data_IF_028245734835
#
_entry.id   IF_028245734835
#
_cell.length_a   1.000
_cell.length_b   1.000
_cell.length_c   1.000
_cell.angle_alpha   90.00
_cell.angle_beta   90.00
_cell.angle_gamma   90.00
#
_symmetry.space_group_name_H-M   'P 1'
#
loop_
_entity.id
_entity.type
_entity.pdbx_description
1 polymer ?
#
# COMPACT_ATOMS: atom_id res chain seq x y z
N UNK A 1 -19.76 -6.08 24.60
CA UNK A 1 -18.35 -6.51 23.83
C UNK A 1 -18.83 -5.15 22.21
N UNK A 2 -17.91 -4.85 21.88
CA UNK A 2 -18.34 -4.07 20.39
C UNK A 2 -17.87 -5.16 19.48
N UNK A 3 -19.19 -5.28 18.66
CA UNK A 3 -18.07 -6.33 17.32
C UNK A 3 -17.19 -5.89 16.93
N UNK A 4 -16.79 -6.66 16.00
CA UNK A 4 -15.50 -6.44 15.60
C UNK A 4 -15.83 -6.07 14.16
N UNK A 5 -15.28 -5.08 13.61
CA UNK A 5 -15.78 -4.40 12.31
C UNK A 5 -15.11 -5.30 10.75
N UNK A 6 -15.49 -4.87 9.83
CA UNK A 6 -14.62 -5.31 9.10
C UNK A 6 -13.34 -4.96 8.86
N UNK A 7 -12.67 -4.03 8.91
CA UNK A 7 -11.13 -3.48 9.15
C UNK A 7 -10.33 -4.42 10.52
N UNK A 8 -11.10 -4.49 11.47
CA UNK A 8 -10.70 -5.17 12.67
C UNK A 8 -9.96 -6.56 12.24
N UNK A 9 -11.06 -7.43 11.10
CA UNK A 9 -10.74 -8.78 10.71
C UNK A 9 -9.90 -8.31 9.75
N UNK A 10 -9.55 -7.71 8.77
CA UNK A 10 -8.74 -7.41 7.84
C UNK A 10 -7.36 -7.13 8.62
N UNK A 11 -7.35 -7.01 9.63
CA UNK A 11 -5.92 -5.86 10.38
C UNK A 11 -5.57 -7.53 11.29
N UNK A 12 -6.69 -7.93 11.93
CA UNK A 12 -6.36 -9.54 12.23
C UNK A 12 -5.41 -10.32 11.63
N UNK A 13 -5.84 -10.31 10.64
CA UNK A 13 -5.47 -10.81 9.05
C UNK A 13 -3.93 -10.88 8.62
N UNK A 14 -3.81 -9.39 8.44
CA UNK A 14 -2.68 -8.80 7.98
C UNK A 14 -1.41 -9.23 9.70
N UNK A 15 -1.78 -8.55 10.51
CA UNK A 15 -0.73 -9.45 11.65
C UNK A 15 -0.26 -10.56 11.75
N UNK A 16 -1.45 -12.09 11.21
CA UNK A 16 -0.70 -12.86 10.82
C UNK A 16 0.31 -12.89 9.85
N UNK A 17 -0.09 -12.52 8.40
CA UNK A 17 1.07 -12.34 7.47
C UNK A 17 2.20 -11.95 8.20
N UNK A 18 2.21 -10.94 8.47
CA UNK A 18 3.35 -10.21 9.32
C UNK A 18 4.26 -10.96 9.86
N UNK A 19 3.57 -11.63 10.91
CA UNK A 19 4.29 -12.54 11.53
C UNK A 19 5.06 -13.67 11.19
N UNK A 20 4.31 -14.27 9.90
CA UNK A 20 4.96 -15.18 9.07
C UNK A 20 5.71 -14.81 8.19
N UNK A 21 6.17 -13.57 7.97
CA UNK A 21 6.83 -12.60 6.91
C UNK A 21 8.30 -12.37 7.75
N UNK A 22 7.66 -12.27 9.18
CA UNK A 22 9.17 -12.04 10.12
C UNK A 22 9.58 -13.37 10.40
N UNK A 23 8.53 -14.24 10.28
CA UNK A 23 9.75 -15.59 10.68
C UNK A 23 10.15 -16.36 9.37
N UNK A 24 10.06 -16.09 8.85
CA UNK A 24 10.15 -16.71 7.28
C UNK A 24 11.73 -15.50 6.32
N UNK A 25 12.18 -14.21 7.12
CA UNK A 25 12.64 -13.59 6.49
C UNK A 25 13.31 -12.41 7.19
N UNK A 26 14.85 -12.46 7.09
CA UNK A 26 15.69 -11.40 8.04
C UNK A 26 15.57 -10.00 7.46
N UNK A 27 15.02 -9.30 8.66
CA UNK A 27 14.40 -7.88 8.47
C UNK A 27 15.64 -6.79 8.07
N UNK A 28 16.84 -7.19 8.69
CA UNK A 28 18.09 -6.35 8.40
C UNK A 28 18.53 -6.74 6.47
N UNK A 29 18.20 -7.92 5.78
CA UNK A 29 18.44 -7.99 4.88
C UNK A 29 16.98 -7.25 4.02
N UNK A 30 15.86 -7.46 4.57
CA UNK A 30 15.24 -6.81 3.56
C UNK A 30 14.87 -5.36 3.69
N UNK A 31 15.37 -4.80 4.58
CA UNK A 31 16.04 -3.11 4.92
C UNK A 31 17.09 -2.74 4.02
N UNK A 32 17.76 -3.76 4.08
CA UNK A 32 19.03 -3.28 2.49
C UNK A 32 18.36 -3.61 1.76
N UNK A 33 17.36 -4.72 1.21
CA UNK A 33 16.62 -4.75 -0.19
C UNK A 33 16.19 -2.95 -0.29
N UNK A 34 15.22 -2.96 0.12
CA UNK A 34 14.53 -2.20 0.46
C UNK A 34 15.30 -0.58 0.42
N UNK A 35 16.64 -0.76 0.70
CA UNK A 35 17.34 0.67 0.75
C UNK A 35 17.80 0.80 -0.93
N UNK A 36 18.09 -0.38 -1.62
CA UNK A 36 18.50 -0.61 -2.95
C UNK A 36 17.83 -0.30 -3.90
N UNK A 37 16.57 -1.05 -3.50
CA UNK A 37 15.31 -1.06 -4.40
C UNK A 37 15.08 0.65 -5.41
N UNK A 38 14.93 0.73 -6.65
CA UNK A 38 14.79 1.64 -7.21
C UNK A 38 13.39 2.41 -7.34
N UNK A 39 12.68 3.61 -6.18
CA UNK A 39 11.10 4.08 -6.14
C UNK A 39 11.12 4.81 -7.71
N UNK A 40 10.00 4.76 -7.90
CA UNK A 40 9.35 5.58 -8.41
C UNK A 40 8.73 6.64 -8.26
N UNK A 41 8.95 8.09 -8.26
CA UNK A 41 8.22 9.26 -7.26
C UNK A 41 6.72 9.69 -7.81
N UNK A 42 6.01 8.40 -6.60
CA UNK A 42 4.26 8.61 -6.33
C UNK A 42 4.03 9.26 -6.02
N UNK A 43 4.57 10.67 -5.17
CA UNK A 43 4.28 12.02 -4.28
C UNK A 43 4.37 12.85 -6.03
N UNK A 44 5.58 12.89 -6.92
CA UNK A 44 5.62 13.55 -7.73
C UNK A 44 4.69 13.95 -8.67
N UNK A 45 4.20 12.33 -8.87
CA UNK A 45 3.29 11.97 -9.78
C UNK A 45 1.79 12.70 -10.11
N UNK A 46 1.90 12.32 -8.73
CA UNK A 46 0.32 13.22 -7.62
C UNK A 46 0.57 15.06 -8.30
N UNK A 47 1.79 15.20 -7.83
CA UNK A 47 1.64 16.54 -7.60
C UNK A 47 1.38 17.22 -8.66
N UNK A 48 1.15 16.66 -10.17
CA UNK A 48 1.39 17.29 -11.62
C UNK A 48 0.01 18.24 -11.23
N UNK A 49 0.08 19.29 -12.28
CA UNK A 49 -0.89 20.74 -12.68
C UNK A 49 -2.41 19.08 -13.21
N UNK A 50 -3.38 19.90 -12.41
CA UNK A 50 -4.23 19.31 -12.81
C UNK A 50 -4.59 18.05 -12.25
N UNK A 51 -5.53 17.32 -13.00
CA UNK A 51 -6.35 16.22 -11.76
C UNK A 51 -5.33 14.99 -11.81
N UNK A 52 -5.09 14.82 -11.09
CA UNK A 52 -4.59 13.53 -11.18
C UNK A 52 -5.12 11.93 -10.45
N UNK A 53 -4.41 11.13 -11.08
CA UNK A 53 -5.79 10.11 -10.98
C UNK A 53 -4.92 8.28 -10.29
N UNK A 54 -5.28 7.89 -9.16
CA UNK A 54 -4.43 6.36 -9.07
C UNK A 54 -5.90 5.52 -9.60
N UNK A 55 -5.31 4.36 -10.36
CA UNK A 55 -6.07 3.39 -10.96
C UNK A 55 -6.39 2.45 -10.01
N UNK A 56 -7.22 1.47 -9.77
CA UNK A 56 -6.25 0.66 -8.99
C UNK A 56 -7.14 -0.89 -9.76
N UNK A 57 -6.14 -1.82 -9.79
CA UNK A 57 -6.44 -3.02 -9.87
C UNK A 57 -7.29 -3.92 -8.78
N UNK A 58 -8.37 -4.40 -8.96
CA UNK A 58 -8.90 -5.07 -7.94
C UNK A 58 -9.80 -6.21 -8.52
N UNK A 59 -9.60 -7.28 -7.90
CA UNK A 59 -10.85 -8.47 -8.10
C UNK A 59 -12.11 -8.65 -7.47
N UNK A 60 -11.83 -8.35 -6.08
CA UNK A 60 -13.33 -8.34 -4.99
C UNK A 60 -12.78 -7.16 -3.98
N UNK A 61 -14.47 -7.18 -3.05
CA UNK A 61 -14.29 -6.45 -2.10
C UNK A 61 -14.65 -6.63 -1.18
N UNK A 62 -15.01 -6.41 0.14
CA UNK A 62 -15.61 -7.29 1.03
C UNK A 62 -17.42 -6.22 1.03
N UNK A 63 -17.41 -5.19 0.47
CA UNK A 63 -18.65 -4.65 -0.08
C UNK A 63 -19.26 -4.79 -1.27
N UNK A 64 -18.26 -5.05 -2.28
CA UNK A 64 -19.26 -5.86 -3.61
C UNK A 64 -19.38 -7.36 -3.67
N UNK A 65 -18.50 -7.71 -2.77
CA UNK A 65 -18.03 -9.20 -3.21
C UNK A 65 -16.70 -9.16 -4.64
N UNK A 66 -17.20 -10.18 -5.54
CA UNK A 66 -16.32 -10.28 -6.82
C UNK A 66 -16.93 -9.03 -7.77
N UNK A 67 -16.16 -8.87 -8.27
CA UNK A 67 -16.63 -7.55 -9.02
C UNK A 67 -15.88 -7.97 -10.53
N UNK A 68 -14.45 -8.36 -10.64
CA UNK A 68 -14.59 -8.91 -12.09
C UNK A 68 -12.82 -9.59 -12.36
N UNK A 69 -12.94 -10.47 -13.45
CA UNK A 69 -11.29 -10.79 -13.35
C UNK A 69 -10.54 -9.62 -13.54
N UNK A 70 -9.02 -9.62 -13.49
CA UNK A 70 -8.34 -9.07 -14.07
C UNK A 70 -6.48 -9.19 -14.19
N UNK A 71 -5.92 -9.06 -15.25
CA UNK A 71 -4.55 -9.45 -15.67
C UNK A 71 -4.08 -8.24 -14.97
N UNK A 72 -3.14 -8.42 -14.03
CA UNK A 72 -2.47 -7.21 -13.79
C UNK A 72 -1.55 -6.77 -14.67
N UNK A 73 -1.13 -7.08 -15.31
CA UNK A 73 0.16 -7.06 -16.80
C UNK A 73 -1.03 -5.87 -17.71
N UNK A 74 -1.93 -6.55 -18.02
CA UNK A 74 -2.95 -6.03 -19.09
C UNK A 74 -3.57 -4.45 -18.67
N UNK A 75 -3.72 -4.51 -17.37
CA UNK A 75 -4.60 -3.45 -16.91
C UNK A 75 -3.59 -2.70 -16.72
N UNK A 76 -2.48 -2.89 -15.97
CA UNK A 76 -1.48 -1.85 -15.36
C UNK A 76 -0.77 -1.17 -17.33
N UNK A 77 -0.62 -1.84 -18.18
CA UNK A 77 -0.20 -1.07 -19.68
C UNK A 77 -1.61 -0.62 -20.35
N UNK A 78 -2.86 -0.71 -19.98
CA UNK A 78 -3.80 0.03 -20.08
C UNK A 78 -4.14 0.77 -19.46
N UNK A 79 -3.98 1.12 -17.94
CA UNK A 79 -4.28 2.43 -17.60
C UNK A 79 -3.47 3.27 -17.87
N UNK A 80 -1.96 3.19 -17.54
CA UNK A 80 -1.26 3.77 -18.04
C UNK A 80 -1.60 4.90 -19.93
N UNK A 81 -1.59 3.84 -20.70
CA UNK A 81 -1.95 4.45 -21.96
C UNK A 81 -3.34 5.13 -21.78
N UNK A 82 -4.33 5.24 -20.90
CA UNK A 82 -5.55 5.66 -20.35
C UNK A 82 -5.38 6.75 -19.93
N UNK A 83 -3.93 6.97 -19.39
CA UNK A 83 -3.39 8.64 -18.63
C UNK A 83 -3.54 8.49 -17.37
N UNK A 84 -4.04 7.10 -16.40
CA UNK A 84 -3.14 6.95 -15.07
C UNK A 84 -1.76 7.76 -14.61
N UNK A 85 -1.71 8.26 -13.06
CA UNK A 85 -0.47 8.97 -12.60
C UNK A 85 -0.10 8.12 -11.79
N UNK A 86 -0.69 7.26 -11.30
CA UNK A 86 0.20 6.29 -10.28
C UNK A 86 -0.89 5.34 -10.38
N UNK A 87 -0.55 3.91 -10.02
CA UNK A 87 -1.61 2.53 -10.08
C UNK A 87 -1.63 2.15 -8.18
N UNK A 88 -2.52 1.67 -8.02
CA UNK A 88 -2.52 0.96 -6.87
C UNK A 88 -3.10 -0.51 -7.20
N UNK A 89 -2.47 -1.70 -6.28
CA UNK A 89 -2.76 -2.85 -6.74
C UNK A 89 -3.45 -3.40 -5.32
N UNK A 90 -4.21 -4.52 -5.54
CA UNK A 90 -4.51 -4.74 -4.13
C UNK A 90 -3.50 -5.85 -4.03
N UNK A 91 -3.06 -6.16 -3.08
CA UNK A 91 -2.43 -7.36 -2.38
C UNK A 91 -2.87 -8.68 -1.15
N UNK A 92 -3.85 -7.79 -0.31
CA UNK A 92 -4.71 -8.18 0.55
C UNK A 92 -5.27 -9.89 -0.14
N UNK A 93 -4.70 -11.49 0.21
CA UNK A 93 -5.40 -12.28 -0.52
C UNK A 93 -7.35 -12.82 -0.36
N UNK A 94 -7.36 -12.57 1.19
CA UNK A 94 -8.62 -13.06 1.25
C UNK A 94 -9.94 -12.37 1.28
N UNK A 95 -10.02 -11.28 0.92
CA UNK A 95 -11.45 -10.28 1.24
C UNK A 95 -11.19 -9.23 -0.76
N UNK A 96 -9.81 -9.38 -0.84
CA UNK A 96 -9.72 -8.44 -2.04
C UNK A 96 -9.23 -9.50 -3.23
N UNK A 97 -9.13 -10.51 -3.04
CA UNK A 97 -8.25 -11.87 -3.87
C UNK A 97 -7.33 -11.06 -4.64
N UNK A 98 -6.58 -10.25 -3.72
CA UNK A 98 -5.01 -9.64 -4.68
C UNK A 98 -3.64 -10.21 -4.08
N UNK A 99 -2.85 -10.20 -4.62
CA UNK A 99 -1.44 -11.13 -4.25
C UNK A 99 -0.44 -9.98 -4.28
N UNK A 100 0.79 -9.89 -3.66
CA UNK A 100 1.80 -9.98 -4.27
C UNK A 100 2.85 -10.18 -5.58
N UNK A 101 2.32 -11.46 -6.18
CA UNK A 101 2.31 -11.73 -7.67
C UNK A 101 1.72 -10.67 -8.29
N UNK A 102 0.49 -10.39 -8.25
CA UNK A 102 -0.30 -9.39 -9.18
C UNK A 102 0.45 -8.00 -8.88
N UNK A 103 0.94 -7.47 -7.77
CA UNK A 103 2.25 -6.33 -7.49
C UNK A 103 2.81 -6.15 -8.38
N UNK A 104 3.84 -7.25 -8.52
CA UNK A 104 5.25 -7.40 -9.17
C UNK A 104 4.56 -7.44 -10.70
N UNK A 105 3.60 -8.02 -11.03
CA UNK A 105 2.81 -8.07 -12.77
C UNK A 105 2.75 -6.80 -13.08
N UNK A 106 1.84 -6.62 -12.24
CA UNK A 106 1.37 -4.93 -12.79
C UNK A 106 2.56 -3.58 -12.77
N UNK A 107 3.92 -3.66 -11.96
CA UNK A 107 4.48 -2.70 -11.77
C UNK A 107 5.70 -3.03 -13.11
N UNK A 108 6.15 -4.56 -13.51
CA UNK A 108 6.87 -4.63 -14.86
C UNK A 108 6.04 -4.49 -15.88
N UNK A 109 4.72 -4.21 -16.10
CA UNK A 109 4.40 -3.85 -17.30
C UNK A 109 3.40 -2.27 -17.54
N UNK A 110 4.38 -1.27 -16.21
CA UNK A 110 4.27 0.01 -16.32
C UNK A 110 5.45 0.93 -16.14
N UNK A 111 5.53 1.66 -16.52
CA UNK A 111 6.38 2.74 -16.07
C UNK A 111 5.72 3.73 -15.18
N UNK A 112 4.78 3.82 -14.88
CA UNK A 112 3.46 4.53 -13.72
C UNK A 112 4.39 4.35 -12.40
N UNK A 113 4.26 5.43 -10.70
CA UNK A 113 4.47 4.95 -9.63
C UNK A 113 3.31 3.26 -9.16
N UNK A 114 3.65 2.96 -8.19
CA UNK A 114 2.78 1.82 -8.20
C UNK A 114 2.56 1.81 -6.59
N UNK A 115 1.25 2.08 -5.50
CA UNK A 115 1.30 1.54 -4.84
C UNK A 115 0.44 0.27 -4.23
N UNK A 116 0.84 -0.15 -3.33
CA UNK A 116 0.83 -1.77 -2.30
C UNK A 116 -0.61 -1.43 -1.62
N UNK A 117 -1.91 -1.91 -2.16
CA UNK A 117 -3.04 -1.33 -1.20
C UNK A 117 -3.20 -2.81 -0.35
N UNK A 118 -2.76 -2.57 0.73
CA UNK A 118 -3.01 -3.79 1.86
C UNK A 118 -3.49 -3.37 2.83
N UNK A 119 -3.30 -4.08 4.33
CA UNK A 119 -3.60 -3.47 5.78
C UNK A 119 -2.15 -3.62 6.24
N UNK A 120 -1.33 -2.41 5.88
CA UNK A 120 -0.19 -2.28 6.87
C UNK A 120 -0.38 -2.52 8.19
N UNK A 121 0.31 -3.24 9.61
CA UNK A 121 0.00 -3.28 10.89
C UNK A 121 1.15 -3.78 11.29
N UNK A 122 2.43 -3.61 10.47
CA UNK A 122 4.13 -4.09 10.72
C UNK A 122 4.90 -3.74 9.85
N UNK A 123 5.78 -3.18 10.43
CA UNK A 123 6.96 -2.67 9.77
C UNK A 123 7.81 -3.66 8.98
N UNK A 124 7.49 -5.21 9.19
CA UNK A 124 8.11 -6.01 7.93
C UNK A 124 7.29 -5.83 6.55
N UNK A 125 6.25 -5.24 6.91
CA UNK A 125 5.57 -4.79 5.88
C UNK A 125 5.57 -3.60 5.11
N UNK A 126 6.07 -2.88 5.57
CA UNK A 126 6.55 -1.66 5.20
C UNK A 126 8.01 -2.23 4.36
N UNK A 127 8.99 -3.18 4.60
CA UNK A 127 10.25 -3.20 4.67
C UNK A 127 9.80 -4.22 3.11
N UNK A 128 8.81 -5.24 2.84
CA UNK A 128 8.89 -5.65 1.81
C UNK A 128 8.01 -5.20 0.58
N UNK A 129 7.19 -4.39 1.14
CA UNK A 129 6.63 -3.28 0.31
C UNK A 129 7.83 -2.69 -0.58
N UNK A 130 8.83 -2.14 0.20
CA UNK A 130 10.35 -1.47 -0.54
C UNK A 130 10.82 -2.17 -1.59
N UNK A 131 11.09 -3.33 -1.19
CA UNK A 131 11.45 -4.24 -2.55
C UNK A 131 10.48 -4.60 -3.76
N UNK A 132 9.49 -4.07 -3.67
CA UNK A 132 8.67 -4.00 -5.04
C UNK A 132 7.85 -3.31 -4.99
N UNK A 133 7.77 -2.15 -4.80
CA UNK A 133 6.45 -0.93 -4.71
C UNK A 133 7.27 0.58 -4.72
N UNK A 134 6.34 1.51 -5.20
CA UNK A 134 6.84 2.58 -4.61
C UNK A 134 5.98 3.70 -3.48
N UNK A 135 4.79 3.21 -3.35
CA UNK A 135 4.34 3.54 -2.19
C UNK A 135 3.62 2.66 -1.25
N UNK A 136 3.72 3.08 0.01
CA UNK A 136 2.15 2.04 0.68
C UNK A 136 1.54 3.08 1.44
N UNK A 137 0.25 2.10 1.52
CA UNK A 137 -0.95 2.51 2.21
C UNK A 137 -0.57 2.22 3.38
N UNK A 138 -1.16 3.55 4.77
CA UNK A 138 -0.88 3.45 5.84
C UNK A 138 -2.61 3.81 6.05
N UNK A 139 -3.40 2.97 6.87
CA UNK A 139 -4.42 3.42 7.37
C UNK A 139 -4.67 4.07 8.77
N UNK A 140 -4.52 5.29 8.98
CA UNK A 140 -4.78 6.57 10.01
C UNK A 140 -4.95 5.34 11.19
N UNK A 141 -6.57 4.86 10.98
CA UNK A 141 -7.83 4.06 12.03
C UNK A 141 -6.67 3.09 12.85
N UNK A 142 -5.59 2.78 12.25
CA UNK A 142 -4.87 1.42 12.61
C UNK A 142 -3.88 1.77 13.44
N UNK A 143 -3.51 2.99 13.53
CA UNK A 143 -2.47 3.08 14.35
C UNK A 143 -2.57 4.46 15.84
N UNK A 144 -2.31 3.99 16.87
CA UNK A 144 -1.92 5.67 17.47
C UNK A 144 -1.03 6.83 17.20
N UNK A 145 -0.95 7.34 17.33
CA UNK A 145 -0.02 8.66 17.05
C UNK A 145 1.60 8.34 16.97
N UNK A 146 1.82 7.70 17.61
CA UNK A 146 3.35 7.39 18.01
C UNK A 146 4.00 6.28 16.62
N UNK A 147 3.14 5.14 16.74
CA UNK A 147 3.13 4.10 15.54
C UNK A 147 2.83 5.07 14.08
N UNK A 148 1.93 5.80 14.19
CA UNK A 148 1.89 6.18 12.70
C UNK A 148 3.06 7.11 12.39
N UNK A 149 3.30 8.07 13.22
CA UNK A 149 4.45 8.74 12.80
C UNK A 149 5.92 7.72 12.55
N UNK A 150 6.07 6.63 13.44
CA UNK A 150 7.12 6.12 12.95
C UNK A 150 7.20 5.22 11.82
N UNK A 151 5.97 4.86 11.15
CA UNK A 151 5.81 3.89 10.05
C UNK A 151 5.64 4.93 8.59
N UNK A 152 5.30 6.22 8.84
CA UNK A 152 5.70 6.96 8.24
C UNK A 152 7.23 7.60 7.79
N UNK A 153 8.02 7.47 9.29
CA UNK A 153 9.43 7.72 8.71
C UNK A 153 9.86 6.52 8.22
N UNK A 154 9.74 5.24 8.69
CA UNK A 154 10.32 4.20 7.73
C UNK A 154 10.03 4.31 6.45
N UNK A 155 8.86 4.42 5.99
CA UNK A 155 8.05 4.56 4.53
C UNK A 155 9.20 5.26 3.70
N UNK A 156 9.39 6.54 4.19
CA UNK A 156 10.40 7.44 3.88
C UNK A 156 11.26 7.20 3.76
N UNK A 157 12.32 6.73 4.84
CA UNK A 157 13.30 6.39 5.13
C UNK A 157 14.08 5.16 3.87
N UNK A 158 13.36 4.54 3.44
CA UNK A 158 13.11 3.32 2.51
C UNK A 158 13.29 3.81 1.01
N UNK A 159 12.58 5.01 1.37
CA UNK A 159 12.19 5.67 -0.36
C UNK A 159 10.69 5.36 -1.09
N UNK A 160 9.92 4.49 0.11
CA UNK A 160 8.68 4.62 -0.10
C UNK A 160 7.87 6.16 -0.17
N UNK A 161 6.49 6.48 -0.75
CA UNK A 161 5.35 7.15 -0.65
C UNK A 161 4.70 6.54 0.77
N UNK A 162 4.59 7.48 1.89
CA UNK A 162 3.19 6.73 2.54
C UNK A 162 2.19 7.50 2.21
N UNK A 163 1.04 6.63 1.41
CA UNK A 163 -0.29 7.20 1.34
C UNK A 163 -0.76 6.76 2.74
N UNK A 164 -1.25 8.41 3.31
CA UNK A 164 -2.21 7.76 4.22
C UNK A 164 -3.82 8.05 4.48
N UNK A 165 -4.25 7.19 4.36
CA UNK A 165 -5.76 7.31 4.42
C UNK A 165 -6.49 7.74 5.60
N UNK A 166 -7.65 8.46 5.51
CA UNK A 166 -8.35 9.07 6.69
C UNK A 166 -9.66 9.11 6.64
N UNK A 167 -10.50 8.83 7.62
CA UNK A 167 -11.92 8.96 7.34
C UNK A 167 -12.80 9.44 8.14
N UNK A 168 -11.98 10.46 9.38
CA UNK A 168 -12.54 11.54 10.22
C UNK A 168 -11.79 12.75 10.59
N UNK A 169 -12.54 13.43 11.26
CA UNK A 169 -11.09 14.63 11.30
C UNK A 169 -10.04 14.32 12.55
N UNK A 170 -10.15 13.09 13.44
CA UNK A 170 -9.09 13.24 14.13
C UNK A 170 -8.15 12.34 13.73
N UNK A 171 -8.63 11.53 12.71
CA UNK A 171 -7.49 10.38 11.74
C UNK A 171 -6.85 11.87 11.03
N UNK A 172 -7.49 12.79 10.48
CA UNK A 172 -6.70 13.82 9.50
C UNK A 172 -5.24 14.42 10.31
N UNK A 173 -6.19 15.21 11.65
CA UNK A 173 -4.82 15.47 12.70
C UNK A 173 -3.62 14.20 13.16
N UNK A 174 -4.25 12.81 13.37
CA UNK A 174 -2.99 12.01 13.27
C UNK A 174 -1.95 12.09 11.91
N UNK A 175 -2.82 12.25 11.13
CA UNK A 175 -1.98 12.14 9.50
C UNK A 175 -1.10 13.35 9.56
N UNK A 176 -1.74 14.81 10.18
CA UNK A 176 -1.00 15.72 9.94
C UNK A 176 0.25 15.85 11.01
N UNK A 177 0.41 15.34 12.00
CA UNK A 177 1.20 14.84 12.76
C UNK A 177 2.16 13.99 12.87
N UNK A 178 1.73 13.08 12.03
CA UNK A 178 2.43 11.86 11.65
C UNK A 178 3.69 12.72 10.59
N UNK A 179 3.81 13.69 9.65
CA UNK A 179 4.56 14.12 8.97
C UNK A 179 4.11 13.47 7.43
N UNK A 180 3.15 12.77 7.28
CA UNK A 180 2.13 12.61 6.01
C UNK A 180 2.44 13.94 4.75
N UNK A 181 2.48 13.46 3.59
CA UNK A 181 2.17 14.63 2.53
C UNK A 181 1.52 14.36 2.06
N UNK A 182 0.67 12.69 1.46
CA UNK A 182 -0.10 12.38 0.21
C UNK A 182 -1.09 11.55 1.50
#
# INVERSE_FOLDING_TARGET
MKRATVLDELATAAVKRAQDLRSSTDLGTLYQEALLFEKRDFAGSLSAPGLSVISEIKRASPSAGFIREVDPAEWSARYESEGASCLSVLTEPERFEGSLVDLDAARDNTALPVLRKDFTVDEAQILETGTRADAVLLIAALFDAAALARYVSLAVEVGLTPLVEIHDEKEANLALESGARV
#
